data_IF_484768920878
#
_entry.id   IF_484768920878
#
_cell.length_a   1.000
_cell.length_b   1.000
_cell.length_c   1.000
_cell.angle_alpha   90.00
_cell.angle_beta   90.00
_cell.angle_gamma   90.00
#
_symmetry.space_group_name_H-M   'P 1'
#
loop_
_entity.id
_entity.type
_entity.pdbx_description
1 polymer ?
#
# COMPACT_ATOMS: atom_id res chain seq x y z
N UNK A 1 -20.89 -24.82 -10.19
CA UNK A 1 -19.66 -24.09 -10.91
C UNK A 1 -19.34 -22.49 -9.95
N UNK A 2 -19.29 -22.53 -8.60
CA UNK A 2 -18.85 -21.08 -7.98
C UNK A 2 -17.40 -21.13 -7.63
N UNK A 3 -16.56 -20.35 -8.33
CA UNK A 3 -14.86 -20.60 -8.47
C UNK A 3 -14.58 -19.52 -8.47
N UNK A 4 -15.11 -18.49 -8.57
CA UNK A 4 -14.68 -16.84 -9.14
C UNK A 4 -14.72 -15.93 -7.78
N UNK A 5 -15.41 -16.13 -6.76
CA UNK A 5 -15.24 -14.84 -5.67
C UNK A 5 -14.40 -14.90 -4.46
N UNK A 6 -14.07 -16.05 -4.12
CA UNK A 6 -13.35 -16.58 -2.88
C UNK A 6 -11.53 -16.24 -3.41
N UNK A 7 -11.13 -16.29 -4.49
CA UNK A 7 -9.90 -15.78 -4.91
C UNK A 7 -9.38 -14.13 -4.77
N UNK A 8 -10.28 -13.07 -5.07
CA UNK A 8 -9.88 -12.00 -5.56
C UNK A 8 -9.61 -11.39 -4.27
N UNK A 9 -10.26 -10.99 -2.94
CA UNK A 9 -10.04 -10.25 -1.87
C UNK A 9 -8.90 -10.92 -1.79
N UNK A 10 -8.76 -11.76 -1.28
CA UNK A 10 -7.33 -13.03 -0.95
C UNK A 10 -6.05 -12.35 -1.87
N UNK A 11 -6.35 -12.55 -2.94
CA UNK A 11 -4.85 -11.79 -3.86
C UNK A 11 -4.55 -10.31 -3.50
N UNK A 12 -5.72 -9.50 -3.34
CA UNK A 12 -5.34 -8.44 -3.37
C UNK A 12 -4.35 -8.07 -1.64
N UNK A 13 -4.92 -8.77 -0.75
CA UNK A 13 -4.12 -9.01 0.69
C UNK A 13 -2.58 -9.57 0.45
N UNK A 14 -2.50 -10.62 -0.13
CA UNK A 14 -1.39 -10.91 -0.80
C UNK A 14 -0.40 -9.55 -1.22
N UNK A 15 -0.82 -9.02 -2.35
CA UNK A 15 -0.36 -8.31 -3.02
C UNK A 15 0.20 -7.24 -2.13
N UNK A 16 -1.44 -6.57 -1.15
CA UNK A 16 -0.77 -5.67 0.20
C UNK A 16 0.32 -6.03 1.35
N UNK A 17 0.13 -7.15 1.25
CA UNK A 17 1.46 -7.68 2.42
C UNK A 17 3.03 -7.51 1.62
N UNK A 18 2.66 -7.95 0.34
CA UNK A 18 4.32 -8.26 0.00
C UNK A 18 5.00 -7.22 -0.96
N UNK A 19 3.68 -6.05 -0.90
CA UNK A 19 4.33 -4.48 -1.24
C UNK A 19 4.55 -4.16 -0.02
N UNK A 20 3.69 -3.96 0.79
CA UNK A 20 4.10 -3.25 2.31
C UNK A 20 5.50 -4.13 3.37
N UNK A 21 5.39 -4.98 2.75
CA UNK A 21 6.97 -5.80 3.62
C UNK A 21 8.14 -5.26 2.93
N UNK A 22 7.82 -5.20 1.13
CA UNK A 22 9.11 -4.79 0.00
C UNK A 22 9.30 -3.38 0.58
N UNK A 23 8.18 -2.51 0.76
CA UNK A 23 8.48 -1.17 0.90
C UNK A 23 9.55 -1.01 2.30
N UNK A 24 8.72 -1.89 2.93
CA UNK A 24 9.59 -1.88 4.52
C UNK A 24 10.63 -1.81 4.62
N UNK A 25 11.75 -2.90 3.75
CA UNK A 25 12.75 -3.52 3.49
C UNK A 25 13.72 -2.64 3.25
N UNK A 26 12.96 -1.85 1.96
CA UNK A 26 13.88 -0.73 0.78
C UNK A 26 13.49 0.25 1.72
N UNK A 27 12.87 0.63 2.65
CA UNK A 27 13.42 2.25 3.42
C UNK A 27 14.88 1.84 4.69
N UNK A 28 13.99 0.34 4.98
CA UNK A 28 15.65 -0.05 5.97
C UNK A 28 16.78 -0.07 5.69
N UNK A 29 16.40 -0.26 4.14
CA UNK A 29 18.11 -0.73 3.54
C UNK A 29 19.02 1.10 3.34
N UNK A 30 18.28 1.91 2.95
CA UNK A 30 18.36 3.77 2.44
C UNK A 30 17.25 4.42 2.26
N UNK A 31 17.43 5.69 2.71
CA UNK A 31 16.81 7.04 2.39
C UNK A 31 16.62 6.97 1.15
N UNK A 32 17.74 6.85 0.41
CA UNK A 32 18.36 7.03 -0.95
C UNK A 32 17.03 6.64 -1.92
N UNK A 33 15.98 5.86 -1.23
CA UNK A 33 15.02 4.69 -1.66
C UNK A 33 13.91 4.58 -1.51
N UNK A 34 13.19 6.51 -0.87
CA UNK A 34 12.43 6.59 -0.09
C UNK A 34 11.46 6.60 -1.22
N UNK A 35 11.85 7.46 -2.27
CA UNK A 35 10.83 7.25 -3.88
C UNK A 35 9.90 5.99 -3.60
N UNK A 36 10.76 4.77 -3.79
CA UNK A 36 10.48 3.49 -4.31
C UNK A 36 9.64 3.00 -3.33
N UNK A 37 10.22 3.20 -1.94
CA UNK A 37 9.43 3.25 -0.62
C UNK A 37 8.09 3.09 -0.72
N UNK A 38 7.77 4.93 -0.33
CA UNK A 38 6.31 5.25 -0.90
C UNK A 38 5.63 4.54 -2.13
N UNK A 39 6.05 4.68 -3.25
CA UNK A 39 5.54 3.34 -4.31
C UNK A 39 5.40 2.74 -4.48
N UNK A 40 5.79 1.51 -2.85
CA UNK A 40 5.30 0.10 -2.48
C UNK A 40 4.27 0.05 -2.17
N UNK A 41 4.47 1.43 -0.66
CA UNK A 41 3.19 1.70 0.01
C UNK A 41 1.84 1.91 -0.78
N UNK A 42 1.92 2.66 -1.59
CA UNK A 42 0.80 3.54 -2.13
C UNK A 42 0.25 1.87 -3.04
N UNK A 43 0.71 0.59 -3.69
CA UNK A 43 0.37 -0.08 -4.02
C UNK A 43 -0.15 -1.35 -2.82
N UNK A 44 0.82 -0.95 -1.81
CA UNK A 44 -0.07 -1.97 -0.72
C UNK A 44 -1.16 -1.44 -0.07
N UNK A 45 -1.63 0.12 0.36
CA UNK A 45 -2.54 0.35 0.66
C UNK A 45 -4.04 0.47 -0.19
N UNK A 46 -3.46 0.77 -1.46
CA UNK A 46 -4.43 0.46 -2.54
C UNK A 46 -5.42 -1.23 -2.06
N UNK A 47 -4.33 -1.64 -2.39
CA UNK A 47 -4.82 -3.35 -2.25
C UNK A 47 -5.69 -3.75 -0.99
N UNK A 48 -5.10 -3.53 -0.05
CA UNK A 48 -5.31 -3.37 1.71
C UNK A 48 -7.04 -2.73 1.88
N UNK A 49 -6.85 -1.61 1.32
CA UNK A 49 -8.12 -0.57 1.21
C UNK A 49 -9.57 -1.42 0.11
N UNK A 50 -9.02 -1.91 -1.03
CA UNK A 50 -9.85 -2.98 -1.69
C UNK A 50 -10.51 -4.07 -0.60
N UNK A 51 -9.39 -4.99 -0.47
CA UNK A 51 -10.14 -6.09 0.44
C UNK A 51 -10.44 -5.63 1.34
N UNK A 52 -10.02 -4.58 2.52
CA UNK A 52 -11.25 -4.08 3.40
C UNK A 52 -12.49 -3.65 3.51
N UNK A 53 -12.27 -3.04 2.23
CA UNK A 53 -13.63 -3.08 1.92
C UNK A 53 -14.55 -3.74 1.87
N UNK A 54 -14.43 -4.84 0.67
CA UNK A 54 -14.91 -6.12 0.37
C UNK A 54 -15.16 -6.51 1.54
N UNK A 55 -14.68 -6.55 2.66
CA UNK A 55 -14.85 -7.40 3.98
C UNK A 55 -15.17 -6.79 4.68
N UNK A 56 -15.93 -5.43 4.96
CA UNK A 56 -16.24 -4.69 5.60
C UNK A 56 -15.89 -4.47 6.89
N UNK A 57 -14.51 -4.27 6.93
CA UNK A 57 -13.85 -4.28 8.06
C UNK A 57 -13.24 -2.78 8.06
N UNK A 58 -14.18 -2.17 8.61
CA UNK A 58 -14.17 -0.61 8.68
C UNK A 58 -12.64 0.10 9.23
N UNK A 59 -12.05 -0.65 10.44
CA UNK A 59 -11.18 -0.02 11.25
C UNK A 59 -9.70 -0.40 10.04
N UNK A 60 -9.36 -0.84 9.24
CA UNK A 60 -8.22 -2.23 8.71
C UNK A 60 -8.92 -0.29 7.35
N UNK A 61 -10.11 -0.20 7.18
CA UNK A 61 -10.02 0.48 5.86
C UNK A 61 -9.90 1.87 6.22
N UNK A 62 -10.47 2.17 7.00
CA UNK A 62 -9.82 4.12 7.97
C UNK A 62 -8.59 4.17 8.05
N UNK A 63 -7.77 2.70 8.68
CA UNK A 63 -6.44 2.63 8.78
C UNK A 63 -5.36 3.03 7.77
N UNK A 64 -5.83 2.07 6.73
CA UNK A 64 -4.89 2.19 5.66
C UNK A 64 -5.49 3.25 4.50
N UNK A 65 -6.64 3.99 4.37
CA UNK A 65 -6.64 5.27 4.28
C UNK A 65 -5.99 6.64 4.46
N UNK A 66 -5.70 6.62 5.84
CA UNK A 66 -5.03 7.29 6.07
C UNK A 66 -3.58 7.19 6.25
N UNK A 67 -2.83 5.92 5.99
CA UNK A 67 -1.94 5.76 5.27
C UNK A 67 -1.74 6.14 4.27
N UNK A 68 -2.61 5.84 3.14
CA UNK A 68 -2.43 6.01 1.92
C UNK A 68 -2.52 7.84 1.61
N UNK A 69 -2.90 8.03 2.46
CA UNK A 69 -2.03 9.83 2.41
C UNK A 69 -0.90 10.59 2.77
N UNK A 70 -0.58 9.68 4.04
CA UNK A 70 0.38 9.84 4.77
C UNK A 70 1.81 9.13 3.26
N UNK A 71 1.34 8.34 2.42
CA UNK A 71 2.28 7.92 1.37
C UNK A 71 2.19 8.58 0.51
N UNK A 72 1.36 9.26 -0.03
CA UNK A 72 0.85 11.01 -0.96
C UNK A 72 1.70 11.57 -0.43
N UNK A 73 1.62 11.99 0.58
CA UNK A 73 2.89 13.14 0.79
C UNK A 73 4.32 12.59 1.14
N UNK A 74 4.14 11.63 1.19
CA UNK A 74 5.74 10.98 1.26
C UNK A 74 6.28 10.90 -0.08
N UNK A 75 5.85 10.71 -1.45
CA UNK A 75 5.93 10.60 -2.96
C UNK A 75 5.86 11.65 -3.16
N UNK A 76 5.20 13.09 -2.95
CA UNK A 76 5.17 14.20 -3.33
C UNK A 76 7.22 14.86 -2.36
N UNK A 77 7.15 14.46 -1.50
CA UNK A 77 8.46 15.13 -0.95
C UNK A 77 9.55 14.36 -1.28
N UNK A 78 9.75 13.08 -1.64
CA UNK A 78 10.49 12.48 -2.69
C UNK A 78 10.65 12.41 -3.99
N UNK A 79 9.50 13.27 -4.66
CA UNK A 79 9.40 12.57 -6.07
C UNK A 79 10.48 13.47 -6.71
N UNK A 80 11.59 12.40 -8.36
CA UNK A 80 12.72 12.92 -8.26
C UNK A 80 12.29 14.34 -9.32
N UNK A 81 12.73 15.67 -8.83
CA UNK A 81 12.50 16.79 -9.28
C UNK A 81 11.49 17.49 -8.52
N UNK A 82 11.13 17.14 -7.18
CA UNK A 82 9.73 17.93 -6.65
C UNK A 82 10.62 18.22 -5.08
N UNK A 83 11.88 18.53 -4.95
CA UNK A 83 11.68 19.16 -3.35
C UNK A 83 11.31 20.74 -3.47
N UNK A 84 11.10 21.04 -2.01
CA UNK A 84 11.08 21.86 -1.35
C UNK A 84 13.06 22.29 -1.38
#
# INVERSE_FOLDING_TARGET
MKSKVVSEPHLAEWLGAAFGVGGTLLAAVSAQFLFFTFSAYAVSNVSLIYAARVRRAHGLLAMNAAYFSITLFGLYNHFPGGGL
#
